data_IF_555246549691
#
_entry.id   IF_555246549691
#
_cell.length_a   1.000
_cell.length_b   1.000
_cell.length_c   1.000
_cell.angle_alpha   90.00
_cell.angle_beta   90.00
_cell.angle_gamma   90.00
#
_symmetry.space_group_name_H-M   'P 1'
#
loop_
_entity.id
_entity.type
_entity.pdbx_description
1 polymer ?
#
# COMPACT_ATOMS: atom_id res chain seq x y z
N UNK A 1 -27.58 -33.09 -70.68
CA UNK A 1 -26.78 -32.46 -70.06
C UNK A 1 -27.03 -31.97 -68.62
N UNK A 2 -27.00 -32.67 -67.72
CA UNK A 2 -27.35 -32.36 -65.91
C UNK A 2 -26.03 -30.93 -65.85
N UNK A 3 -26.57 -29.76 -65.81
CA UNK A 3 -25.72 -29.09 -64.87
C UNK A 3 -25.77 -28.89 -64.05
N UNK A 4 -24.55 -29.45 -62.99
CA UNK A 4 -24.35 -29.68 -61.42
C UNK A 4 -24.03 -27.72 -60.91
N UNK A 5 -25.20 -27.52 -59.95
CA UNK A 5 -24.96 -26.50 -59.35
C UNK A 5 -24.12 -26.68 -57.54
N UNK A 6 -22.82 -26.22 -57.84
CA UNK A 6 -22.50 -26.23 -56.47
C UNK A 6 -22.65 -25.04 -55.84
N UNK A 7 -22.99 -25.67 -54.72
CA UNK A 7 -23.65 -24.00 -53.64
C UNK A 7 -22.01 -24.06 -52.73
N UNK A 8 -21.26 -23.52 -52.32
CA UNK A 8 -20.04 -22.97 -52.09
C UNK A 8 -20.76 -22.57 -50.80
N UNK A 9 -20.97 -23.04 -49.43
CA UNK A 9 -20.91 -22.67 -47.86
C UNK A 9 -19.92 -21.92 -47.38
N UNK A 10 -19.73 -20.60 -47.56
CA UNK A 10 -18.45 -19.70 -46.35
C UNK A 10 -19.28 -20.24 -45.00
N UNK A 11 -18.74 -21.04 -44.25
CA UNK A 11 -18.63 -20.94 -43.03
C UNK A 11 -18.29 -19.56 -42.75
N UNK A 12 -18.23 -18.72 -42.49
CA UNK A 12 -17.70 -17.28 -41.42
C UNK A 12 -17.79 -17.86 -39.83
N UNK A 13 -16.29 -18.78 -39.47
CA UNK A 13 -16.27 -18.77 -37.82
C UNK A 13 -15.81 -17.23 -37.66
N UNK A 14 -16.68 -16.37 -36.57
CA UNK A 14 -16.50 -15.42 -36.01
C UNK A 14 -15.59 -15.81 -34.67
N UNK A 15 -14.50 -15.14 -35.39
CA UNK A 15 -13.50 -15.54 -34.16
C UNK A 15 -13.85 -14.39 -32.24
N UNK A 16 -15.07 -14.87 -31.76
CA UNK A 16 -14.86 -14.21 -30.47
C UNK A 16 -13.47 -13.94 -29.59
N UNK A 17 -12.82 -13.10 -30.04
CA UNK A 17 -12.30 -12.31 -29.07
C UNK A 17 -12.14 -12.07 -27.61
N UNK A 18 -12.49 -13.24 -27.12
CA UNK A 18 -12.12 -13.04 -25.31
C UNK A 18 -11.01 -12.20 -25.07
N UNK A 19 -11.23 -11.03 -25.13
CA UNK A 19 -10.04 -9.54 -24.55
C UNK A 19 -10.28 -10.60 -23.04
N UNK A 20 -9.06 -11.29 -22.45
CA UNK A 20 -9.23 -11.30 -21.26
C UNK A 20 -8.41 -10.47 -20.43
N UNK A 21 -9.59 -8.99 -20.29
CA UNK A 21 -9.30 -8.00 -19.50
C UNK A 21 -8.62 -8.73 -17.89
N UNK A 22 -7.10 -8.60 -18.07
CA UNK A 22 -6.33 -9.22 -16.68
C UNK A 22 -6.57 -8.37 -15.82
N UNK A 23 -7.37 -8.33 -14.97
CA UNK A 23 -7.48 -7.27 -13.90
C UNK A 23 -6.06 -6.24 -13.30
N UNK A 24 -5.92 -5.20 -13.26
CA UNK A 24 -4.72 -4.88 -12.59
C UNK A 24 -4.12 -4.98 -11.50
N UNK A 25 -2.42 -5.27 -11.37
CA UNK A 25 -1.98 -5.76 -10.29
C UNK A 25 -1.59 -4.63 -9.37
N UNK A 26 -1.90 -4.90 -8.11
CA UNK A 26 -1.90 -4.22 -7.15
C UNK A 26 -0.34 -4.54 -6.14
N UNK A 27 0.43 -4.03 -5.85
CA UNK A 27 1.34 -3.53 -4.47
C UNK A 27 1.01 -2.55 -3.53
N UNK A 28 1.92 -3.20 -2.29
CA UNK A 28 1.59 -2.65 -1.48
C UNK A 28 2.35 -2.37 -0.51
N UNK A 29 2.98 -1.01 -0.28
CA UNK A 29 4.36 -0.90 0.53
C UNK A 29 3.42 -0.40 2.23
N UNK A 30 3.73 -1.08 2.90
CA UNK A 30 2.59 -0.80 4.07
C UNK A 30 3.32 -1.64 5.87
N UNK A 31 2.89 -0.94 6.70
CA UNK A 31 2.95 -1.48 7.93
C UNK A 31 1.87 -2.66 8.53
N UNK A 32 2.07 -2.29 10.23
CA UNK A 32 1.39 -3.86 10.50
C UNK A 32 -0.41 -3.69 9.87
N UNK A 33 -0.70 -2.43 9.14
CA UNK A 33 -2.17 -2.29 9.09
C UNK A 33 -2.73 -3.21 7.45
N UNK A 34 -1.55 -3.72 7.27
CA UNK A 34 -1.20 -4.09 5.80
C UNK A 34 -0.75 -5.65 5.77
N UNK A 35 -0.44 -6.11 6.73
CA UNK A 35 0.03 -7.29 6.79
C UNK A 35 -1.04 -8.38 7.21
N UNK A 36 -0.62 -9.41 6.61
CA UNK A 36 -1.07 -10.74 6.98
C UNK A 36 -0.36 -12.26 6.73
N UNK A 37 -0.04 -12.91 7.73
CA UNK A 37 0.81 -14.46 7.29
C UNK A 37 0.85 -14.69 6.24
N UNK A 38 2.17 -15.15 5.73
CA UNK A 38 2.08 -16.09 4.54
C UNK A 38 1.93 -15.01 3.56
N UNK A 39 1.51 -13.66 3.34
CA UNK A 39 1.50 -12.60 2.27
C UNK A 39 1.90 -11.61 1.96
N UNK A 40 3.01 -11.40 2.96
CA UNK A 40 4.16 -10.42 2.66
C UNK A 40 5.18 -11.04 2.30
N UNK A 41 5.74 -10.27 1.26
CA UNK A 41 7.00 -10.55 0.97
C UNK A 41 8.35 -9.06 1.11
N UNK A 42 9.58 -9.93 1.58
CA UNK A 42 9.75 -11.04 2.01
C UNK A 42 9.20 -11.99 3.29
N UNK A 43 8.98 -12.99 3.51
CA UNK A 43 8.35 -14.16 4.09
C UNK A 43 8.79 -13.73 5.22
N UNK A 44 10.37 -13.26 5.48
CA UNK A 44 10.69 -12.77 7.15
C UNK A 44 10.06 -11.50 7.90
N UNK A 45 9.47 -10.65 7.12
CA UNK A 45 8.49 -9.49 7.18
C UNK A 45 7.80 -9.97 8.67
N UNK A 46 7.99 -8.99 9.90
CA UNK A 46 6.76 -9.01 10.76
C UNK A 46 5.43 -8.76 10.21
N UNK A 47 4.93 -9.69 10.38
CA UNK A 47 3.31 -9.21 10.71
C UNK A 47 2.85 -9.29 11.84
N UNK A 48 1.46 -8.19 11.59
CA UNK A 48 0.32 -8.42 13.02
C UNK A 48 -1.09 -8.79 12.61
N UNK A 49 -0.74 -9.49 11.59
CA UNK A 49 -2.43 -10.44 11.34
C UNK A 49 -2.16 -11.71 11.16
N UNK A 50 -2.51 -12.82 11.82
CA UNK A 50 -2.12 -14.53 11.02
C UNK A 50 -3.58 -15.11 11.30
N UNK A 51 -3.57 -16.12 11.01
CA UNK A 51 -4.27 -17.20 10.51
C UNK A 51 -5.01 -17.75 12.16
N UNK A 52 -5.01 -17.26 13.38
CA UNK A 52 -5.40 -18.18 14.89
C UNK A 52 -6.49 -17.41 15.21
N UNK A 53 -7.31 -18.30 15.85
CA UNK A 53 -8.96 -17.67 16.52
C UNK A 53 -8.27 -17.20 18.09
N UNK A 54 -6.73 -17.90 18.24
CA UNK A 54 -6.91 -17.36 19.83
C UNK A 54 -5.86 -16.29 19.95
N UNK A 55 -5.61 -15.46 19.06
CA UNK A 55 -5.33 -14.15 19.01
C UNK A 55 -6.08 -12.59 19.54
N UNK A 56 -5.66 -12.97 20.83
CA UNK A 56 -6.62 -11.65 21.48
C UNK A 56 -6.42 -10.09 21.40
N UNK A 57 -5.28 -10.34 20.20
CA UNK A 57 -5.14 -8.70 20.04
C UNK A 57 -5.60 -8.00 18.76
N UNK A 58 -6.42 -9.26 18.02
CA UNK A 58 -7.21 -8.75 17.15
C UNK A 58 -8.80 -9.53 16.97
N UNK A 59 -9.39 -9.00 16.05
CA UNK A 59 -10.83 -10.35 15.43
C UNK A 59 -10.54 -10.42 14.23
N UNK A 60 -9.19 -10.16 13.56
CA UNK A 60 -8.92 -10.56 11.87
C UNK A 60 -8.03 -11.42 11.94
N UNK A 61 -8.75 -12.57 11.31
CA UNK A 61 -8.03 -14.04 11.66
C UNK A 61 -8.08 -14.68 10.12
N UNK A 62 -8.80 -14.01 9.34
CA UNK A 62 -8.66 -15.00 7.70
C UNK A 62 -7.94 -13.31 6.82
N UNK A 63 -6.78 -13.94 6.02
CA UNK A 63 -6.66 -12.72 4.88
C UNK A 63 -7.74 -11.92 3.93
N UNK A 64 -9.23 -12.86 3.91
CA UNK A 64 -10.23 -11.90 3.40
C UNK A 64 -10.70 -10.74 4.29
N UNK A 65 -10.53 -10.95 5.28
CA UNK A 65 -10.86 -9.56 5.68
C UNK A 65 -10.18 -8.32 5.99
N UNK A 66 -8.54 -8.69 5.25
CA UNK A 66 -7.87 -7.01 5.52
C UNK A 66 -8.40 -6.43 4.27
N UNK A 67 -8.21 -5.24 4.35
CA UNK A 67 -8.61 -3.89 3.78
C UNK A 67 -7.93 -4.34 2.27
N UNK A 68 -6.88 -4.85 1.82
CA UNK A 68 -6.61 -4.95 0.28
C UNK A 68 -7.07 -5.87 -0.33
N UNK A 69 -7.03 -7.20 0.43
CA UNK A 69 -7.62 -8.26 -0.33
C UNK A 69 -8.90 -8.55 -0.83
N UNK A 70 -9.84 -7.79 0.51
CA UNK A 70 -11.36 -7.29 0.17
C UNK A 70 -11.47 -6.47 -1.37
N UNK A 71 -10.53 -5.15 -1.47
CA UNK A 71 -10.45 -4.21 -2.18
C UNK A 71 -9.81 -5.24 -4.02
N UNK A 72 -8.76 -6.02 -3.81
CA UNK A 72 -8.16 -6.69 -4.69
C UNK A 72 -9.85 -7.61 -5.50
N UNK A 73 -10.62 -8.66 -4.78
CA UNK A 73 -11.40 -9.04 -4.96
C UNK A 73 -12.58 -8.53 -5.44
N UNK A 74 -13.10 -7.64 -4.60
CA UNK A 74 -14.34 -6.44 -5.21
C UNK A 74 -13.69 -5.85 -6.69
N UNK A 75 -12.35 -5.56 -7.03
CA UNK A 75 -12.61 -5.15 -8.40
C UNK A 75 -11.73 -5.78 -9.90
N UNK A 76 -11.48 -7.14 -9.19
CA UNK A 76 -11.38 -8.29 -10.38
C UNK A 76 -9.62 -7.93 -10.22
N UNK A 77 -9.20 -7.44 -9.22
CA UNK A 77 -7.64 -7.34 -9.68
C UNK A 77 -6.68 -8.54 -8.99
N UNK A 78 -4.84 -7.90 -9.03
CA UNK A 78 -4.12 -9.36 -8.81
C UNK A 78 -3.61 -8.18 -7.82
N UNK A 79 -2.82 -9.57 -6.40
CA UNK A 79 -1.63 -8.77 -5.40
C UNK A 79 -0.29 -9.22 -6.47
N UNK A 80 0.17 -8.29 -6.56
CA UNK A 80 1.32 -8.27 -7.39
C UNK A 80 2.94 -8.68 -6.07
N UNK A 81 2.92 -7.54 -5.36
CA UNK A 81 3.65 -8.05 -4.23
C UNK A 81 2.71 -7.20 -2.73
N UNK A 82 2.62 -7.68 -1.60
CA UNK A 82 2.45 -6.62 -0.08
C UNK A 82 4.28 -6.51 0.31
N UNK A 83 4.73 -5.83 0.18
CA UNK A 83 5.74 -5.44 1.00
C UNK A 83 5.66 -4.69 1.91
N UNK A 84 4.97 -5.18 2.87
CA UNK A 84 4.18 -4.60 4.53
C UNK A 84 5.25 -5.37 5.76
N UNK A 85 5.22 -4.51 6.62
CA UNK A 85 6.51 -5.05 7.93
C UNK A 85 5.99 -4.21 9.00
N UNK A 86 5.44 -5.28 10.27
CA UNK A 86 4.19 -4.54 10.94
C UNK A 86 5.54 -3.63 11.99
N UNK A 87 5.40 -2.35 12.47
CA UNK A 87 5.86 -1.66 13.12
C UNK A 87 7.04 -0.88 12.48
N UNK A 88 7.01 -0.89 11.31
CA UNK A 88 7.81 -0.14 10.29
C UNK A 88 7.54 1.39 9.92
N UNK A 89 8.17 2.24 10.21
CA UNK A 89 8.21 3.77 9.85
C UNK A 89 8.88 3.99 8.31
N UNK A 90 8.44 4.83 7.93
CA UNK A 90 8.30 5.62 6.28
C UNK A 90 9.95 6.06 6.94
N UNK A 91 10.48 6.70 7.72
CA UNK A 91 11.82 7.06 8.26
C UNK A 91 12.78 6.04 8.54
N UNK A 92 14.28 5.95 9.07
CA UNK A 92 14.89 5.08 9.53
C UNK A 92 15.12 5.40 11.08
N UNK A 93 14.43 6.41 11.41
CA UNK A 93 13.79 5.82 12.99
C UNK A 93 12.72 5.34 13.65
N UNK A 94 13.34 4.46 14.45
CA UNK A 94 11.83 3.62 14.91
C UNK A 94 11.40 4.21 16.59
N UNK A 95 11.29 3.00 17.27
CA UNK A 95 10.78 3.28 18.50
C UNK A 95 11.65 3.65 19.65
N UNK A 96 11.95 4.42 19.98
CA UNK A 96 13.25 4.14 21.17
C UNK A 96 13.14 3.10 22.00
N UNK A 97 12.19 2.70 22.67
CA UNK A 97 11.89 1.11 23.63
C UNK A 97 12.32 1.72 25.06
N UNK A 98 12.75 2.52 25.62
CA UNK A 98 13.07 2.91 27.05
C UNK A 98 14.58 3.49 26.26
N UNK A 99 15.18 3.55 25.46
CA UNK A 99 16.51 4.37 25.04
C UNK A 99 16.43 5.88 24.56
N UNK A 100 17.38 6.72 25.31
CA UNK A 100 17.37 7.90 24.72
C UNK A 100 17.03 7.57 23.01
N UNK A 101 18.08 6.97 22.57
CA UNK A 101 18.11 7.35 21.15
C UNK A 101 16.87 6.66 20.49
N UNK A 102 16.23 6.94 18.80
CA UNK A 102 15.87 6.05 17.94
C UNK A 102 16.69 4.83 17.51
N UNK A 103 15.85 3.45 17.75
CA UNK A 103 15.98 2.62 16.91
C UNK A 103 16.71 2.86 15.39
N UNK A 104 17.45 2.17 15.19
CA UNK A 104 17.85 2.16 13.70
C UNK A 104 16.85 1.48 12.90
N UNK A 105 16.26 1.75 11.86
CA UNK A 105 15.45 0.64 11.09
C UNK A 105 15.48 0.67 9.80
N UNK A 106 16.97 1.37 9.55
CA UNK A 106 17.70 1.26 7.69
C UNK A 106 17.28 -0.19 7.36
N UNK A 107 16.69 -1.54 8.38
CA UNK A 107 16.91 -2.27 7.62
C UNK A 107 15.06 -2.89 7.26
N UNK A 108 14.41 -1.62 7.53
CA UNK A 108 12.59 -2.13 7.59
C UNK A 108 12.02 -1.24 7.20
N UNK A 109 12.55 0.26 7.23
CA UNK A 109 11.50 1.55 6.92
C UNK A 109 10.76 1.50 5.35
N UNK A 110 9.81 2.38 5.21
CA UNK A 110 9.44 2.41 3.68
C UNK A 110 10.72 2.70 2.80
N UNK A 111 11.40 3.90 3.34
CA UNK A 111 12.29 4.61 2.62
C UNK A 111 13.68 3.44 1.92
N UNK A 112 13.53 1.89 2.59
CA UNK A 112 14.41 1.01 2.13
C UNK A 112 13.73 0.35 1.39
N UNK A 113 12.59 -0.20 1.49
CA UNK A 113 11.45 -1.56 1.29
C UNK A 113 11.14 -0.81 -0.18
N UNK A 114 10.75 0.86 -0.29
CA UNK A 114 10.31 1.42 -1.90
C UNK A 114 10.96 0.34 -2.89
N UNK A 115 11.93 0.30 -2.73
CA UNK A 115 12.35 -0.28 -4.25
C UNK A 115 12.51 -2.36 -4.36
N UNK A 116 11.32 -2.38 -3.79
CA UNK A 116 10.98 -4.01 -3.95
C UNK A 116 9.58 -4.11 -3.81
N UNK A 117 8.88 -3.34 -5.17
CA UNK A 117 7.60 -3.75 -5.33
C UNK A 117 7.12 -4.46 -6.47
N UNK A 118 8.15 -5.23 -7.28
CA UNK A 118 7.62 -6.04 -8.36
C UNK A 118 7.46 -4.74 -9.41
N UNK A 119 6.12 -5.28 -10.20
CA UNK A 119 5.89 -4.71 -11.71
C UNK A 119 4.21 -4.38 -11.31
N UNK A 120 3.85 -3.57 -10.60
CA UNK A 120 2.48 -3.64 -10.45
C UNK A 120 1.83 -2.42 -11.56
N UNK A 121 0.23 -2.56 -11.62
CA UNK A 121 -0.41 -0.95 -12.16
C UNK A 121 -0.74 -0.08 -11.54
N UNK A 122 -0.56 -0.52 -9.91
CA UNK A 122 -1.31 0.07 -8.81
C UNK A 122 -0.52 -0.10 -7.81
N UNK A 123 0.53 1.28 -7.13
CA UNK A 123 1.01 1.04 -5.93
C UNK A 123 -0.14 1.64 -4.49
N UNK A 124 -0.39 0.97 -3.51
CA UNK A 124 -0.46 1.72 -2.48
C UNK A 124 0.61 1.69 -1.40
N UNK A 125 0.50 3.24 -0.58
CA UNK A 125 1.43 3.24 0.15
C UNK A 125 0.66 3.25 1.23
N UNK A 126 1.15 2.84 2.68
CA UNK A 126 -0.09 2.66 3.86
C UNK A 126 1.65 2.79 5.27
N UNK A 127 1.17 4.39 5.43
CA UNK A 127 2.63 5.00 6.30
C UNK A 127 2.36 6.02 7.25
N UNK A 128 3.46 5.87 7.61
CA UNK A 128 3.22 7.24 8.66
C UNK A 128 2.76 6.97 10.58
N UNK A 129 1.94 6.03 10.43
CA UNK A 129 1.51 5.82 11.52
C UNK A 129 2.24 5.13 12.87
N UNK A 130 3.52 4.66 12.27
CA UNK A 130 4.51 4.08 13.38
C UNK A 130 5.03 5.54 14.02
N UNK A 131 5.71 6.25 12.43
CA UNK A 131 6.24 7.47 12.77
C UNK A 131 5.67 8.50 13.83
N UNK A 132 4.41 8.45 13.54
CA UNK A 132 3.59 9.64 14.49
C UNK A 132 3.50 8.35 16.01
N UNK A 133 3.41 7.03 16.44
CA UNK A 133 3.72 6.43 17.53
C UNK A 133 4.93 6.76 18.03
N UNK A 134 6.13 6.56 17.45
CA UNK A 134 7.43 6.80 17.46
C UNK A 134 7.71 7.95 18.14
N UNK A 135 7.28 8.89 17.77
CA UNK A 135 7.44 10.40 18.05
C UNK A 135 8.79 10.78 17.05
N UNK A 136 8.98 9.97 16.18
CA UNK A 136 10.26 9.97 14.72
C UNK A 136 10.38 11.50 14.70
N UNK A 137 11.43 11.94 14.28
CA UNK A 137 12.28 13.56 13.90
C UNK A 137 11.36 13.86 12.82
N UNK A 138 10.75 15.00 12.83
CA UNK A 138 9.87 15.62 11.59
C UNK A 138 10.61 15.84 10.19
N UNK A 139 11.81 16.81 10.93
CA UNK A 139 12.40 17.16 9.65
C UNK A 139 11.89 18.63 8.99
N UNK A 140 13.23 19.33 8.42
CA UNK A 140 12.42 20.16 7.74
C UNK A 140 12.21 19.12 5.83
N UNK A 141 11.27 20.09 5.32
CA UNK A 141 11.21 19.97 4.15
C UNK A 141 12.27 20.00 2.87
N UNK A 142 12.41 18.90 2.65
CA UNK A 142 13.65 18.63 1.52
C UNK A 142 13.30 17.71 0.30
N UNK A 143 13.49 18.36 -0.94
CA UNK A 143 13.23 17.61 -2.48
C UNK A 143 14.19 17.48 -3.38
N UNK A 144 15.13 17.40 -2.98
CA UNK A 144 16.63 17.01 -3.31
C UNK A 144 17.85 16.94 -2.55
N UNK A 145 19.39 16.15 -3.25
CA UNK A 145 20.38 16.46 -2.33
C UNK A 145 20.58 15.78 -1.05
N UNK A 146 19.32 14.71 -0.64
CA UNK A 146 19.23 13.96 0.34
C UNK A 146 20.57 13.05 0.68
N UNK A 147 21.07 13.50 2.05
CA UNK A 147 22.07 12.30 2.77
C UNK A 147 20.99 11.10 3.56
N UNK A 148 22.13 10.49 3.87
CA UNK A 148 21.78 9.43 4.62
C UNK A 148 21.45 9.70 6.16
N UNK A 149 21.34 11.13 6.53
CA UNK A 149 21.24 11.49 7.60
C UNK A 149 19.27 12.14 7.86
N UNK A 150 19.00 12.44 6.61
CA UNK A 150 18.31 12.95 6.13
C UNK A 150 17.16 11.98 5.80
N UNK A 151 17.41 11.19 6.31
CA UNK A 151 16.40 9.53 6.30
C UNK A 151 15.75 8.99 7.74
N UNK A 152 16.40 9.55 8.57
CA UNK A 152 16.41 9.51 10.01
C UNK A 152 15.71 10.51 10.51
N UNK A 153 14.75 11.51 9.16
CA UNK A 153 13.60 12.37 9.97
C UNK A 153 12.77 11.90 8.47
N UNK A 154 11.56 12.02 9.18
CA UNK A 154 10.01 11.73 8.34
C UNK A 154 9.73 12.67 6.91
N UNK A 155 9.90 14.09 7.05
CA UNK A 155 9.41 14.91 5.87
C UNK A 155 10.82 14.37 4.47
N UNK A 156 11.50 14.39 4.99
CA UNK A 156 13.44 13.94 3.98
C UNK A 156 13.08 12.62 3.46
N UNK A 157 12.60 11.37 4.30
CA UNK A 157 12.87 10.11 4.04
C UNK A 157 11.06 9.99 3.25
N UNK A 158 10.27 10.30 3.42
CA UNK A 158 8.66 10.68 2.82
C UNK A 158 8.96 11.07 1.42
N UNK A 159 9.74 12.51 1.40
CA UNK A 159 10.01 13.31 -0.09
C UNK A 159 11.04 12.38 -0.76
N UNK A 160 11.95 11.56 0.03
CA UNK A 160 12.86 11.08 -1.15
C UNK A 160 11.67 9.39 -1.41
N UNK A 161 11.08 9.06 -0.61
CA UNK A 161 10.74 7.99 -1.29
C UNK A 161 9.72 8.14 -2.26
N UNK A 162 9.02 9.61 -2.14
CA UNK A 162 8.21 9.10 -2.99
C UNK A 162 8.95 9.74 -5.10
N UNK A 163 9.48 10.67 -4.66
CA UNK A 163 10.64 10.94 -5.53
C UNK A 163 10.99 9.48 -6.53
N UNK A 164 11.62 9.12 -5.38
CA UNK A 164 12.17 7.72 -5.91
C UNK A 164 10.95 6.96 -6.41
N UNK A 165 10.13 6.77 -6.40
CA UNK A 165 8.72 5.58 -6.36
C UNK A 165 7.68 6.43 -7.92
N UNK A 166 8.20 7.86 -8.50
CA UNK A 166 7.43 8.33 -9.46
C UNK A 166 8.42 7.84 -10.51
N UNK A 167 9.89 7.77 -10.63
CA UNK A 167 10.85 7.90 -11.20
C UNK A 167 11.14 6.23 -11.68
N UNK A 168 10.76 5.37 -10.30
CA UNK A 168 10.92 3.86 -10.56
C UNK A 168 9.83 2.73 -11.42
N UNK A 169 8.62 3.13 -11.49
CA UNK A 169 7.65 3.32 -11.37
C UNK A 169 6.97 3.48 -12.39
N UNK A 170 7.62 3.61 -13.54
CA UNK A 170 6.96 4.40 -15.04
C UNK A 170 5.53 4.15 -15.03
N UNK A 171 5.02 5.11 -15.34
CA UNK A 171 2.96 4.40 -15.48
C UNK A 171 2.13 3.65 -14.80
N UNK A 172 2.60 3.75 -13.52
CA UNK A 172 1.91 3.02 -12.38
C UNK A 172 1.45 4.22 -11.21
N UNK A 173 0.20 4.15 -11.30
CA UNK A 173 -0.97 4.58 -9.99
C UNK A 173 -0.34 4.53 -9.16
N UNK A 174 0.15 5.18 -8.39
CA UNK A 174 0.37 5.86 -7.34
C UNK A 174 -0.59 6.37 -6.33
N UNK A 175 -0.70 5.64 -5.01
CA UNK A 175 -1.56 6.65 -4.01
C UNK A 175 -1.01 6.41 -2.57
N UNK A 176 -0.97 7.41 -1.89
CA UNK A 176 -0.88 7.30 -0.16
C UNK A 176 -1.96 7.59 0.42
N UNK A 177 -2.57 6.54 1.10
CA UNK A 177 -3.44 6.01 2.41
C UNK A 177 -2.62 6.63 3.43
N UNK A 178 -3.59 7.90 3.81
CA UNK A 178 -2.91 8.79 5.59
C UNK A 178 -4.32 8.32 6.30
N UNK A 179 -3.46 7.69 7.21
CA UNK A 179 -4.80 7.05 8.72
C UNK A 179 -5.07 7.78 9.62
N UNK A 180 -6.11 7.87 9.94
CA UNK A 180 -6.96 8.43 11.03
C UNK A 180 -6.32 8.98 12.62
N UNK A 181 -6.64 10.05 13.14
CA UNK A 181 -6.22 9.93 14.31
C UNK A 181 -4.63 10.23 14.69
N UNK A 182 -3.98 10.33 13.48
CA UNK A 182 -2.45 11.15 13.37
C UNK A 182 -1.95 12.72 14.06
N UNK A 183 -0.88 12.73 14.27
CA UNK A 183 -0.71 14.07 14.70
C UNK A 183 -0.66 14.88 13.74
N UNK A 184 -1.43 16.36 14.04
CA UNK A 184 -1.60 17.33 12.77
C UNK A 184 -0.58 17.38 12.07
N UNK A 185 0.81 17.36 12.53
CA UNK A 185 2.36 17.65 12.05
C UNK A 185 2.49 16.76 10.51
N UNK A 186 2.21 15.32 11.25
CA UNK A 186 2.03 14.45 10.45
C UNK A 186 1.11 14.26 9.30
N UNK A 187 0.00 14.69 9.64
CA UNK A 187 -1.20 14.99 8.73
C UNK A 187 -0.97 15.79 7.83
N UNK A 188 -0.40 17.28 7.75
CA UNK A 188 0.43 18.31 7.63
C UNK A 188 1.31 18.13 6.30
N UNK A 189 2.42 17.15 6.65
CA UNK A 189 4.02 16.73 5.59
C UNK A 189 3.34 15.94 5.36
N UNK A 190 2.25 14.95 5.46
CA UNK A 190 2.02 13.78 4.47
C UNK A 190 1.37 14.84 3.19
N UNK A 191 0.34 15.22 3.62
CA UNK A 191 -0.17 16.17 2.27
C UNK A 191 0.30 17.13 1.58
N UNK A 192 1.22 17.67 2.31
CA UNK A 192 2.13 18.61 1.30
C UNK A 192 2.84 18.03 0.41
N UNK A 193 3.72 16.68 1.05
CA UNK A 193 5.32 16.11 -0.07
C UNK A 193 4.19 15.55 -1.05
N UNK A 194 2.88 14.87 -0.76
CA UNK A 194 2.11 14.09 -1.96
C UNK A 194 1.63 15.30 -2.57
N UNK A 195 1.36 16.49 -2.33
CA UNK A 195 0.72 17.32 -3.15
C UNK A 195 1.65 17.97 -3.90
N UNK A 196 3.32 18.12 -3.51
CA UNK A 196 4.52 18.66 -4.21
C UNK A 196 4.63 17.48 -5.41
N UNK A 197 4.43 15.94 -4.90
CA UNK A 197 4.71 14.86 -6.09
C UNK A 197 3.66 14.86 -7.05
N UNK A 198 2.33 15.53 -6.37
CA UNK A 198 1.07 15.24 -7.56
C UNK A 198 0.88 13.84 -6.69
N UNK A 199 0.87 12.87 -6.03
CA UNK A 199 0.54 11.73 -5.68
C UNK A 199 -0.79 12.15 -4.48
N UNK A 200 -1.86 11.03 -5.17
CA UNK A 200 -3.46 11.22 -4.95
C UNK A 200 -3.10 10.68 -3.12
N UNK A 201 -3.71 11.48 -2.10
CA UNK A 201 -3.50 11.42 -0.97
C UNK A 201 -4.95 10.68 -0.40
N UNK A 202 -5.16 9.34 -0.03
CA UNK A 202 -6.85 9.09 0.32
C UNK A 202 -6.17 9.59 1.82
N UNK A 203 -7.43 10.21 2.34
CA UNK A 203 -7.37 10.62 4.12
C UNK A 203 -8.16 9.50 4.64
N UNK A 204 -7.93 8.73 5.52
CA UNK A 204 -9.09 7.74 6.16
C UNK A 204 -9.97 8.65 6.94
N UNK A 205 -11.14 8.39 7.66
CA UNK A 205 -11.75 8.70 8.87
C UNK A 205 -12.82 7.84 9.29
N UNK A 206 -13.02 7.96 10.66
CA UNK A 206 -13.37 7.11 11.91
C UNK A 206 -12.99 5.42 11.90
N UNK A 207 -11.78 4.94 11.26
CA UNK A 207 -11.54 3.77 11.02
C UNK A 207 -11.62 3.29 12.72
N UNK A 208 -12.71 2.27 12.85
CA UNK A 208 -12.68 1.17 13.64
C UNK A 208 -11.63 0.29 14.34
N UNK A 209 -11.02 0.24 15.37
CA UNK A 209 -9.69 -0.51 15.89
C UNK A 209 -9.54 -1.06 17.09
N UNK A 210 -8.92 -2.18 17.28
CA UNK A 210 -9.18 -3.07 18.41
C UNK A 210 -7.19 -3.15 18.71
N UNK A 211 -6.94 -2.61 19.83
CA UNK A 211 -6.01 -2.51 20.08
C UNK A 211 -4.93 -0.98 19.10
N UNK A 212 -5.58 -0.50 18.40
CA UNK A 212 -4.85 0.58 17.58
C UNK A 212 -4.38 0.35 16.56
N UNK A 213 -5.17 -1.27 15.96
CA UNK A 213 -5.23 -1.69 14.89
C UNK A 213 -6.74 -1.83 14.02
N UNK A 214 -6.88 -1.82 12.67
CA UNK A 214 -7.89 -1.87 12.37
C UNK A 214 -9.16 -3.10 12.53
N UNK A 215 -9.63 -3.18 13.28
CA UNK A 215 -11.03 -4.54 13.07
C UNK A 215 -11.14 -4.99 11.86
N UNK A 216 -12.11 -5.81 11.84
CA UNK A 216 -12.49 -6.40 10.55
C UNK A 216 -13.42 -5.34 9.72
N UNK A 217 -14.08 -4.79 10.94
CA UNK A 217 -15.39 -3.54 10.60
C UNK A 217 -14.16 -2.11 10.29
N UNK A 218 -13.34 -1.90 10.38
CA UNK A 218 -12.30 -1.04 10.00
C UNK A 218 -11.34 -1.35 9.20
N UNK A 219 -11.60 -2.55 8.95
CA UNK A 219 -10.76 -3.16 7.48
C UNK A 219 -11.67 -3.10 6.43
N UNK A 220 -12.63 -3.03 6.80
CA UNK A 220 -13.55 -2.78 5.33
C UNK A 220 -14.13 -1.07 5.46
N UNK A 221 -14.07 -0.96 6.15
CA UNK A 221 -14.31 0.83 6.52
C UNK A 221 -12.83 1.34 5.54
N UNK A 222 -11.36 0.82 5.91
CA UNK A 222 -10.69 1.48 4.23
C UNK A 222 -10.78 0.76 3.35
N UNK A 223 -11.30 -0.21 3.22
CA UNK A 223 -11.55 -0.78 1.92
C UNK A 223 -12.18 0.02 1.25
N UNK A 224 -13.47 0.58 1.67
CA UNK A 224 -14.76 1.33 1.37
C UNK A 224 -14.12 2.52 0.98
N UNK A 225 -13.50 3.68 1.75
CA UNK A 225 -13.26 5.08 1.61
C UNK A 225 -11.81 4.88 0.46
N UNK A 226 -11.01 3.75 0.32
CA UNK A 226 -10.71 3.91 -1.08
C UNK A 226 -11.20 3.84 -1.82
N UNK A 227 -12.25 2.69 -2.23
CA UNK A 227 -12.95 2.73 -3.03
C UNK A 227 -13.85 3.68 -3.92
N UNK A 228 -14.21 4.23 -2.68
CA UNK A 228 -14.88 5.88 -2.78
C UNK A 228 -14.15 6.95 -3.70
N UNK A 229 -12.92 7.07 -2.88
CA UNK A 229 -11.71 8.09 -3.69
C UNK A 229 -11.34 7.65 -4.96
N UNK A 230 -11.21 6.18 -5.26
CA UNK A 230 -11.03 5.82 -6.81
C UNK A 230 -12.16 6.15 -7.85
N UNK A 231 -13.37 5.98 -7.05
CA UNK A 231 -14.91 6.02 -8.24
C UNK A 231 -15.17 7.24 -8.28
N UNK A 232 -14.27 8.43 -7.48
CA UNK A 232 -14.83 9.59 -7.43
C UNK A 232 -14.02 10.64 -8.60
N UNK A 233 -13.12 10.06 -9.20
CA UNK A 233 -11.84 10.20 -10.70
C UNK A 233 -11.87 9.74 -11.71
#
# INVERSE_FOLDING_TARGET
MRKAIISLWVVLVGVLGVSAQSGKSVSILGDSYSTFQGYVQPETNVVWYWDSPDAQNTDVHSVRETWWHQFILKNGYRLCLNNSFSGSTVCNSGYKRGNPDFADYTDRSFVTRMTNLGCPDIIFIFGGTNDAWAGSPIGEYKYGGWTKEDLFSFRPAMAKMLDFMINRYPNVEIYFILNDGLQEEINESVKTICGHYQIPCIVLDGIDKINGHPSIKGMTQICEQVETFLSGR
#
